data_IF_285394666346
#
_entry.id   IF_285394666346
#
_cell.length_a   1.000
_cell.length_b   1.000
_cell.length_c   1.000
_cell.angle_alpha   90.00
_cell.angle_beta   90.00
_cell.angle_gamma   90.00
#
_symmetry.space_group_name_H-M   'P 1'
#
loop_
_entity.id
_entity.type
_entity.pdbx_description
1 polymer ?
#
# COMPACT_ATOMS: atom_id res chain seq x y z
N UNK A 1 -53.41 13.53 9.31
CA UNK A 1 -52.38 11.84 9.92
C UNK A 1 -51.14 11.62 8.89
N UNK A 2 -50.25 12.41 8.69
CA UNK A 2 -49.56 12.03 7.64
C UNK A 2 -48.35 10.61 8.29
N UNK A 3 -48.72 9.35 7.34
CA UNK A 3 -48.44 8.25 7.63
C UNK A 3 -46.93 8.39 7.37
N UNK A 4 -45.94 8.57 8.72
CA UNK A 4 -44.76 8.25 8.89
C UNK A 4 -44.18 7.32 8.71
N UNK A 5 -44.53 6.25 7.73
CA UNK A 5 -43.79 4.46 7.77
C UNK A 5 -42.45 5.17 6.91
N UNK A 6 -41.54 4.48 6.89
CA UNK A 6 -40.77 4.13 6.28
C UNK A 6 -40.64 4.04 4.91
N UNK A 7 -40.20 4.47 3.81
CA UNK A 7 -40.72 3.82 2.49
C UNK A 7 -39.68 2.51 2.62
N UNK A 8 -40.71 1.13 2.22
CA UNK A 8 -39.77 -0.23 1.90
C UNK A 8 -39.19 -0.10 1.17
N UNK A 9 -38.66 0.71 -0.31
CA UNK A 9 -38.10 0.32 -1.21
C UNK A 9 -36.62 0.85 -0.22
N UNK A 10 -36.74 2.48 0.15
CA UNK A 10 -35.66 2.86 0.74
C UNK A 10 -34.98 1.96 2.07
N UNK A 11 -35.86 1.14 2.58
CA UNK A 11 -35.12 0.91 3.62
C UNK A 11 -34.85 -0.83 3.30
N UNK A 12 -34.91 -1.31 1.85
CA UNK A 12 -34.50 -2.32 1.22
C UNK A 12 -33.02 -1.89 0.55
N UNK A 13 -33.01 -0.47 0.31
CA UNK A 13 -31.51 -0.11 -0.05
C UNK A 13 -30.56 0.23 1.07
N UNK A 14 -31.28 0.54 2.47
CA UNK A 14 -30.32 0.69 3.42
C UNK A 14 -29.72 -0.80 4.18
N UNK A 15 -31.04 -1.62 3.96
CA UNK A 15 -30.49 -3.49 4.42
C UNK A 15 -28.97 -3.47 3.27
N UNK A 16 -29.80 -3.62 2.32
CA UNK A 16 -28.46 -4.17 1.12
C UNK A 16 -27.28 -3.37 1.18
N UNK A 17 -27.20 -1.87 1.35
CA UNK A 17 -25.97 -1.44 1.45
C UNK A 17 -25.66 -1.45 2.89
N UNK A 18 -26.02 -1.82 3.93
CA UNK A 18 -25.29 -2.59 5.18
C UNK A 18 -24.90 -3.53 5.04
N UNK A 19 -25.46 -4.82 4.05
CA UNK A 19 -25.16 -6.12 3.76
C UNK A 19 -24.23 -6.24 3.30
N UNK A 20 -24.16 -4.96 2.02
CA UNK A 20 -22.47 -4.70 1.10
C UNK A 20 -20.87 -4.42 2.00
N UNK A 21 -21.79 -3.73 2.40
CA UNK A 21 -20.59 -2.73 3.44
C UNK A 21 -20.05 -4.23 5.02
N UNK A 22 -20.76 -4.55 4.99
CA UNK A 22 -20.63 -6.21 6.41
C UNK A 22 -20.01 -6.76 5.54
N UNK A 23 -19.71 -7.55 3.77
CA UNK A 23 -19.41 -8.17 3.49
C UNK A 23 -18.32 -8.43 2.99
N UNK A 24 -17.84 -6.02 2.48
CA UNK A 24 -16.46 -6.29 2.16
C UNK A 24 -15.62 -6.11 2.91
N UNK A 25 -14.22 -6.16 2.66
CA UNK A 25 -13.15 -6.68 3.17
C UNK A 25 -12.36 -5.12 3.78
N UNK A 26 -11.78 -4.90 4.51
CA UNK A 26 -10.98 -3.41 5.32
C UNK A 26 -10.00 -3.43 4.43
N UNK A 27 -9.81 -2.02 4.01
CA UNK A 27 -7.99 -1.51 3.83
C UNK A 27 -7.96 -1.04 4.59
N UNK A 28 -6.62 -0.99 4.74
CA UNK A 28 -5.63 -0.36 6.29
C UNK A 28 -4.66 -0.28 5.24
N UNK A 29 -3.76 1.07 5.06
CA UNK A 29 -3.17 1.83 4.83
C UNK A 29 -1.93 2.51 5.52
N UNK A 30 -0.84 2.23 5.37
CA UNK A 30 0.66 2.73 5.88
C UNK A 30 0.73 3.42 5.17
N UNK A 31 1.28 4.87 5.70
CA UNK A 31 1.05 6.00 4.90
C UNK A 31 2.20 6.80 5.33
N UNK A 32 3.19 7.70 4.77
CA UNK A 32 4.39 8.07 5.12
C UNK A 32 4.96 8.98 4.14
N UNK A 33 5.71 10.18 4.71
CA UNK A 33 6.18 11.07 3.91
C UNK A 33 7.07 10.37 2.47
N UNK A 34 8.06 9.56 2.80
CA UNK A 34 8.66 9.13 1.74
C UNK A 34 8.72 7.43 1.80
N UNK A 35 9.53 6.90 0.82
CA UNK A 35 10.70 5.81 1.20
C UNK A 35 11.85 5.80 2.40
N UNK A 36 11.80 4.61 3.06
CA UNK A 36 12.67 4.61 4.50
C UNK A 36 11.96 5.06 5.48
N UNK A 37 10.64 5.72 5.52
CA UNK A 37 10.03 5.76 6.96
C UNK A 37 9.85 4.58 7.78
N UNK A 38 9.34 3.58 6.90
CA UNK A 38 9.65 2.33 8.17
C UNK A 38 7.87 1.71 7.71
N UNK A 39 7.56 2.32 6.70
CA UNK A 39 6.08 1.60 6.34
C UNK A 39 5.89 0.14 6.25
N UNK A 40 7.09 -1.12 5.51
CA UNK A 40 6.71 -2.27 5.15
C UNK A 40 6.72 -2.69 6.41
N UNK A 41 7.99 -2.41 7.07
CA UNK A 41 8.18 -2.77 8.67
C UNK A 41 7.13 -2.58 9.41
N UNK A 42 6.32 -1.77 9.77
CA UNK A 42 5.03 -1.62 10.23
C UNK A 42 3.95 -2.05 9.70
N UNK A 43 3.93 -2.82 8.99
CA UNK A 43 2.82 -3.47 8.05
C UNK A 43 3.06 -4.30 8.34
N UNK A 44 4.34 -5.26 8.12
CA UNK A 44 5.07 -6.64 8.89
C UNK A 44 4.54 -6.91 10.12
N UNK A 45 5.40 -5.59 10.99
CA UNK A 45 4.86 -5.97 12.42
C UNK A 45 2.89 -6.43 12.72
N UNK A 46 2.18 -5.14 12.10
CA UNK A 46 0.95 -5.35 12.40
C UNK A 46 0.61 -7.25 11.93
N UNK A 47 0.71 -7.48 10.73
CA UNK A 47 0.64 -8.68 9.68
C UNK A 47 0.85 -9.63 11.22
N UNK A 48 2.16 -9.78 11.89
CA UNK A 48 2.24 -10.66 12.75
C UNK A 48 1.91 -10.60 14.05
N UNK A 49 1.24 -9.87 14.22
CA UNK A 49 0.64 -9.59 15.66
C UNK A 49 -1.15 -9.92 15.19
N UNK A 50 -1.31 -9.74 13.96
CA UNK A 50 -2.60 -10.65 13.69
C UNK A 50 -2.79 -12.01 13.59
N UNK A 51 -1.06 -12.51 12.79
CA UNK A 51 -1.39 -14.08 12.92
C UNK A 51 -1.46 -14.83 14.19
N UNK A 52 -0.60 -13.61 15.08
CA UNK A 52 -0.39 -14.32 16.89
C UNK A 52 -1.96 -14.57 17.17
N UNK A 53 -2.89 -13.76 16.89
CA UNK A 53 -3.76 -13.39 17.06
C UNK A 53 -5.33 -14.79 16.35
N UNK A 54 -4.61 -15.61 15.74
CA UNK A 54 -5.29 -16.50 14.94
C UNK A 54 -5.62 -16.38 13.58
N UNK A 55 -5.43 -15.22 13.07
CA UNK A 55 -6.18 -14.31 11.83
C UNK A 55 -5.09 -15.24 10.95
N UNK A 56 -5.47 -15.92 9.60
CA UNK A 56 -4.54 -16.28 8.27
C UNK A 56 -4.57 -15.06 7.79
N UNK A 57 -2.77 -15.08 7.30
CA UNK A 57 -2.36 -13.87 6.91
C UNK A 57 -1.49 -14.61 6.01
N UNK A 58 -1.83 -13.95 4.67
CA UNK A 58 -0.72 -13.93 3.04
C UNK A 58 -0.30 -12.94 2.76
N UNK A 59 1.21 -13.40 2.68
CA UNK A 59 2.02 -11.76 1.73
C UNK A 59 1.91 -12.33 0.72
N UNK A 60 0.91 -11.61 -0.19
CA UNK A 60 0.97 -11.20 -1.75
C UNK A 60 2.17 -10.60 -1.98
N UNK A 61 2.43 -9.45 -1.64
CA UNK A 61 3.65 -8.89 -2.36
C UNK A 61 4.49 -7.98 -1.58
N UNK A 62 5.43 -8.28 -0.84
CA UNK A 62 5.91 -7.57 -0.44
C UNK A 62 7.69 -6.72 -0.45
N UNK A 63 8.23 -5.80 -1.05
CA UNK A 63 9.24 -5.10 -1.09
C UNK A 63 10.22 -4.88 -0.07
N UNK A 64 11.09 -5.73 -0.17
CA UNK A 64 12.27 -5.98 1.90
C UNK A 64 13.14 -4.55 0.68
N UNK A 65 13.68 -4.08 -0.45
CA UNK A 65 14.45 -3.85 -1.19
C UNK A 65 16.30 -4.00 -0.69
N UNK A 66 16.19 -5.21 0.19
CA UNK A 66 17.27 -6.02 0.42
C UNK A 66 17.71 -5.46 2.14
N UNK A 67 16.54 -5.63 3.09
CA UNK A 67 16.48 -4.88 4.28
C UNK A 67 16.76 -6.28 4.95
N UNK A 68 17.32 -6.79 5.70
CA UNK A 68 17.99 -7.55 6.30
C UNK A 68 16.43 -7.88 7.63
N UNK A 69 16.43 -6.49 8.30
CA UNK A 69 15.45 -6.53 9.39
C UNK A 69 13.87 -6.80 8.76
N UNK A 70 13.22 -6.10 8.06
CA UNK A 70 12.34 -5.91 7.46
C UNK A 70 12.36 -7.40 6.58
N UNK A 71 13.25 -8.41 5.94
CA UNK A 71 13.29 -9.44 5.64
C UNK A 71 13.13 -10.73 6.69
N UNK A 72 13.73 -10.15 7.95
CA UNK A 72 13.41 -11.25 9.12
C UNK A 72 12.14 -11.12 9.45
N UNK A 73 11.13 -10.02 9.13
CA UNK A 73 9.38 -10.19 9.56
C UNK A 73 8.96 -11.02 8.79
N UNK A 74 9.31 -10.81 7.29
CA UNK A 74 8.78 -12.18 6.55
C UNK A 74 9.00 -13.72 6.74
N UNK A 75 10.04 -14.22 8.02
CA UNK A 75 9.97 -15.70 8.54
C UNK A 75 8.36 -15.86 9.22
N UNK A 76 8.26 -17.06 9.01
CA UNK A 76 6.80 -17.53 9.62
C UNK A 76 5.75 -17.50 8.83
N UNK A 77 5.41 -15.92 8.08
CA UNK A 77 4.52 -15.82 7.48
C UNK A 77 4.18 -16.43 6.00
N UNK A 78 3.17 -17.22 5.59
CA UNK A 78 2.88 -17.45 4.61
C UNK A 78 2.95 -16.50 3.40
N UNK A 79 3.70 -17.07 2.20
CA UNK A 79 4.06 -16.31 1.62
C UNK A 79 3.57 -17.13 -0.27
N UNK A 80 2.77 -15.75 -1.00
CA UNK A 80 2.54 -16.77 -2.40
C UNK A 80 3.34 -16.33 -3.16
N UNK A 81 3.21 -17.35 -3.78
CA UNK A 81 4.80 -17.21 -5.49
C UNK A 81 4.06 -15.96 -6.25
N UNK A 82 4.95 -15.50 -6.57
CA UNK A 82 4.69 -14.41 -7.62
C UNK A 82 4.36 -14.95 -9.02
N UNK A 83 3.48 -14.71 -9.46
CA UNK A 83 3.11 -14.37 -11.08
C UNK A 83 4.70 -14.19 -12.23
N UNK A 84 4.60 -15.15 -13.01
CA UNK A 84 5.44 -14.75 -14.11
C UNK A 84 5.12 -14.69 -15.16
N UNK A 85 5.47 -13.62 -15.71
CA UNK A 85 5.44 -12.63 -16.90
C UNK A 85 6.16 -12.58 -17.73
N UNK A 86 6.12 -12.89 -18.89
CA UNK A 86 6.84 -12.99 -20.25
C UNK A 86 6.76 -11.47 -20.96
N UNK A 87 7.34 -10.20 -20.84
CA UNK A 87 6.89 -9.39 -21.71
C UNK A 87 8.43 -8.46 -22.09
N UNK A 88 8.35 -8.49 -23.55
CA UNK A 88 9.59 -7.99 -24.23
C UNK A 88 10.60 -8.90 -24.48
N UNK A 89 10.58 -10.02 -23.71
CA UNK A 89 11.55 -11.22 -24.14
C UNK A 89 12.68 -11.22 -22.28
N UNK A 90 11.91 -10.38 -21.57
CA UNK A 90 11.85 -10.37 -19.80
C UNK A 90 10.85 -11.25 -18.96
N UNK A 91 11.12 -12.42 -18.60
CA UNK A 91 10.23 -12.68 -17.24
C UNK A 91 10.37 -11.52 -16.15
N UNK A 92 9.12 -10.80 -16.22
CA UNK A 92 8.78 -10.21 -15.22
C UNK A 92 8.14 -10.76 -13.59
N UNK A 93 8.25 -10.04 -12.44
CA UNK A 93 7.93 -10.72 -11.48
C UNK A 93 6.39 -9.61 -11.13
N UNK A 94 5.06 -10.62 -10.87
CA UNK A 94 4.07 -9.65 -10.16
C UNK A 94 3.33 -10.86 -9.37
N UNK A 95 2.19 -9.64 -8.91
CA UNK A 95 1.48 -10.04 -7.68
C UNK A 95 0.32 -11.04 -8.31
N UNK A 96 0.21 -12.26 -7.70
CA UNK A 96 -0.96 -13.01 -8.75
C UNK A 96 -2.07 -12.93 -7.53
N UNK A 97 -3.54 -11.85 -8.50
CA UNK A 97 -4.21 -11.83 -7.79
C UNK A 97 -5.16 -13.30 -7.47
N UNK A 98 -5.53 -13.39 -9.00
CA UNK A 98 -6.35 -14.81 -9.01
C UNK A 98 -6.20 -16.16 -8.09
N UNK A 99 -4.69 -16.21 -7.68
CA UNK A 99 -4.14 -17.14 -6.61
C UNK A 99 -4.52 -16.18 -5.27
N UNK A 100 -4.47 -15.15 -5.17
CA UNK A 100 -4.62 -14.65 -3.61
C UNK A 100 -6.23 -14.59 -3.39
N UNK A 101 -7.58 -14.01 -4.40
CA UNK A 101 -8.75 -15.00 -4.36
C UNK A 101 -8.88 -16.20 -3.97
N UNK A 102 -8.40 -17.28 -4.68
CA UNK A 102 -8.89 -18.52 -4.56
C UNK A 102 -8.16 -18.85 -2.72
N UNK A 103 -7.18 -18.87 -2.40
CA UNK A 103 -6.69 -18.90 -1.05
C UNK A 103 -8.05 -18.13 -0.30
N UNK A 104 -8.48 -16.50 -0.54
CA UNK A 104 -9.13 -16.43 0.23
C UNK A 104 -8.79 -16.65 1.74
N UNK A 105 -7.40 -15.32 2.20
CA UNK A 105 -7.07 -15.09 3.74
C UNK A 105 -8.21 -14.24 3.91
N UNK A 106 -7.58 -14.25 5.26
CA UNK A 106 -8.39 -13.41 6.72
C UNK A 106 -7.69 -11.89 5.94
N UNK A 107 -6.10 -11.52 6.25
CA UNK A 107 -5.54 -10.56 5.65
C UNK A 107 -4.30 -10.82 4.46
N UNK A 108 -4.69 -10.20 3.55
CA UNK A 108 -3.23 -10.25 2.98
C UNK A 108 -2.61 -8.78 2.70
N UNK A 109 -1.26 -9.27 2.87
CA UNK A 109 -0.44 -8.09 2.49
C UNK A 109 0.06 -7.77 0.72
N UNK A 110 -0.64 -6.76 0.60
CA UNK A 110 0.01 -5.79 -0.97
C UNK A 110 1.01 -4.73 -0.62
N UNK A 111 2.14 -4.97 -0.83
CA UNK A 111 2.86 -3.61 -1.02
C UNK A 111 2.82 -2.27 -1.57
N UNK A 112 3.39 -1.20 -1.85
CA UNK A 112 3.58 -0.53 -2.65
C UNK A 112 2.02 -0.09 -3.96
N UNK A 113 0.64 0.31 -3.07
CA UNK A 113 -0.33 0.61 -3.50
C UNK A 113 -0.21 1.46 -4.91
N UNK A 114 0.67 2.46 -5.28
CA UNK A 114 0.45 3.27 -6.38
C UNK A 114 1.19 2.24 -7.41
N UNK A 115 1.14 1.42 -7.52
CA UNK A 115 2.46 0.46 -8.50
C UNK A 115 1.88 0.26 -9.92
N UNK A 116 2.19 0.72 -10.96
CA UNK A 116 1.69 -0.05 -12.33
C UNK A 116 2.46 -0.89 -12.30
N UNK A 117 1.21 -2.00 -12.71
CA UNK A 117 1.21 -3.44 -13.03
C UNK A 117 1.81 -3.53 -14.24
N UNK A 118 2.43 -4.67 -14.39
CA UNK A 118 2.93 -5.37 -15.82
C UNK A 118 2.06 -5.00 -16.69
N UNK A 119 2.34 -4.39 -17.78
CA UNK A 119 1.17 -4.83 -18.79
C UNK A 119 0.86 -6.50 -18.96
N UNK A 120 -0.59 -6.17 -19.49
CA UNK A 120 -1.24 -8.21 -19.54
C UNK A 120 -1.51 -8.46 -18.41
N UNK A 121 -1.18 -7.55 -17.13
CA UNK A 121 -1.66 -7.84 -15.77
C UNK A 121 -3.25 -7.55 -16.32
N UNK A 122 -4.29 -8.38 -14.84
CA UNK A 122 -5.51 -8.55 -14.31
C UNK A 122 -5.87 -6.86 -14.80
N UNK A 123 -5.64 -6.15 -14.37
CA UNK A 123 -5.11 -4.50 -13.72
C UNK A 123 -4.04 -4.11 -14.07
N UNK A 124 -4.26 -2.66 -14.69
CA UNK A 124 -3.36 -1.91 -14.63
C UNK A 124 -2.07 -0.71 -13.66
N UNK A 125 -3.41 -0.81 -12.57
CA UNK A 125 -2.78 -0.38 -11.30
C UNK A 125 -3.00 -1.71 -10.03
N UNK A 126 -1.84 -1.75 -8.90
CA UNK A 126 -2.22 -2.23 -7.90
C UNK A 126 -3.25 -1.92 -7.24
N UNK A 127 -3.73 -0.78 -6.97
CA UNK A 127 -4.68 0.23 -6.09
C UNK A 127 -6.39 -0.81 -6.85
N UNK A 128 -6.24 -0.88 -8.03
CA UNK A 128 -7.24 -1.83 -8.73
C UNK A 128 -7.39 -3.61 -8.54
N UNK A 129 -6.16 -3.97 -8.49
CA UNK A 129 -6.09 -5.31 -7.33
C UNK A 129 -6.95 -5.35 -6.48
N UNK A 130 -5.88 -4.39 -5.45
CA UNK A 130 -6.61 -4.11 -4.11
C UNK A 130 -8.26 -3.62 -3.83
N UNK A 131 -8.47 -3.00 -4.76
CA UNK A 131 -10.30 -3.34 -4.99
C UNK A 131 -10.81 -3.60 -5.45
N UNK A 132 -10.26 -5.00 -5.70
CA UNK A 132 -11.31 -6.36 -6.20
C UNK A 132 -11.01 -7.23 -5.12
N UNK A 133 -9.71 -7.39 -3.99
CA UNK A 133 -9.77 -8.43 -3.17
C UNK A 133 -10.72 -7.77 -1.67
N UNK A 134 -10.78 -6.20 -2.15
CA UNK A 134 -11.58 -5.92 -0.70
C UNK A 134 -13.38 -6.14 -1.10
N UNK A 135 -13.63 -5.78 -2.28
CA UNK A 135 -14.77 -6.19 -3.20
C UNK A 135 -15.68 -7.75 -2.82
N UNK A 136 -13.99 -8.32 -2.87
CA UNK A 136 -14.44 -10.47 -2.62
C UNK A 136 -14.38 -10.95 -0.74
N UNK A 137 -14.34 -9.31 -0.07
CA UNK A 137 -14.57 -9.95 1.91
C UNK A 137 -12.91 -10.15 2.10
N UNK A 138 -11.70 -9.71 1.67
CA UNK A 138 -10.36 -9.96 1.82
C UNK A 138 -9.88 -8.86 2.88
N UNK A 139 -9.31 -8.36 3.65
CA UNK A 139 -8.79 -7.18 4.32
C UNK A 139 -7.44 -7.28 3.85
N UNK A 140 -7.07 -6.19 3.36
CA UNK A 140 -6.02 -5.85 2.42
C UNK A 140 -4.97 -4.58 3.42
N UNK A 141 -3.82 -5.30 3.88
CA UNK A 141 -2.72 -3.92 4.32
C UNK A 141 -1.68 -3.90 3.28
N UNK A 142 -1.49 -2.02 3.30
CA UNK A 142 -0.65 -1.88 2.09
C UNK A 142 0.05 -0.42 2.02
N UNK A 143 1.05 -0.25 1.56
CA UNK A 143 1.61 1.17 2.03
C UNK A 143 1.26 1.73 0.94
N UNK A 144 1.11 3.25 1.37
CA UNK A 144 1.84 4.60 0.00
C UNK A 144 2.72 5.36 0.73
N UNK A 145 3.10 6.24 -0.49
CA UNK A 145 4.11 7.58 0.23
C UNK A 145 3.04 8.47 -0.07
N UNK A 146 2.99 9.80 0.46
CA UNK A 146 2.44 11.22 0.01
C UNK A 146 2.63 11.35 -1.55
N UNK A 147 3.86 11.36 -1.87
CA UNK A 147 4.32 11.72 -3.27
C UNK A 147 3.12 10.92 -4.40
N UNK A 148 2.29 10.05 -4.19
CA UNK A 148 1.55 8.86 -4.70
C UNK A 148 0.01 9.79 -5.09
N UNK A 149 -0.48 10.44 -3.81
CA UNK A 149 -1.54 10.94 -3.90
C UNK A 149 -1.61 11.67 -5.21
N UNK A 150 -3.12 11.81 -6.16
CA UNK A 150 -2.93 12.72 -7.20
C UNK A 150 -3.19 14.25 -6.94
N UNK A 151 -3.59 15.12 -6.06
CA UNK A 151 -4.07 16.23 -5.28
C UNK A 151 -2.79 16.66 -4.53
N UNK A 152 -1.72 16.08 -4.42
CA UNK A 152 -0.67 16.47 -4.16
C UNK A 152 0.42 16.56 -4.94
N UNK A 153 0.54 15.62 -5.70
CA UNK A 153 1.83 15.10 -7.03
C UNK A 153 2.07 16.55 -7.58
N UNK A 154 1.45 17.64 -8.17
CA UNK A 154 1.73 19.14 -8.42
C UNK A 154 2.92 19.71 -7.46
N UNK A 155 2.32 19.87 -6.03
CA UNK A 155 3.08 20.50 -4.88
C UNK A 155 4.58 19.54 -5.12
N UNK A 156 4.22 17.99 -4.86
CA UNK A 156 5.65 17.73 -4.48
C UNK A 156 6.46 17.56 -5.80
N UNK A 157 6.34 17.28 -6.79
CA UNK A 157 7.14 18.03 -8.21
C UNK A 157 7.62 19.72 -8.20
N UNK A 158 7.23 20.35 -7.24
CA UNK A 158 7.50 21.62 -6.89
C UNK A 158 8.91 21.39 -6.65
N UNK A 159 8.29 21.04 -5.06
CA UNK A 159 9.43 20.84 -3.83
C UNK A 159 10.53 19.50 -4.39
N UNK A 160 10.87 18.67 -4.98
CA UNK A 160 11.62 17.51 -5.13
C UNK A 160 11.90 17.65 -6.81
N UNK A 161 11.50 18.49 -7.59
CA UNK A 161 12.17 18.92 -8.85
C UNK A 161 11.91 17.19 -9.64
N UNK A 162 11.21 16.08 -8.54
CA UNK A 162 10.80 15.01 -9.58
C UNK A 162 9.22 14.79 -10.24
N UNK A 163 8.94 14.43 -11.22
CA UNK A 163 6.88 14.18 -11.66
C UNK A 163 7.10 12.72 -10.94
N UNK A 164 6.03 12.43 -10.19
CA UNK A 164 5.84 11.15 -9.89
C UNK A 164 5.07 10.76 -10.90
N UNK A 165 5.08 9.21 -11.78
CA UNK A 165 4.29 8.76 -12.65
C UNK A 165 3.28 7.88 -12.25
N UNK A 166 3.56 7.11 -11.07
CA UNK A 166 2.41 6.44 -9.83
C UNK A 166 1.84 7.01 -9.36
N UNK A 167 0.52 7.36 -9.78
CA UNK A 167 -0.42 7.71 -8.63
C UNK A 167 -1.78 7.16 -8.53
N UNK A 168 -2.06 7.27 -7.03
CA UNK A 168 -3.47 6.87 -6.70
C UNK A 168 -4.60 8.31 -6.24
N UNK A 169 -5.39 7.50 -6.85
CA UNK A 169 -6.99 8.63 -7.09
C UNK A 169 -7.11 8.64 -5.50
N UNK A 170 -7.07 10.29 -5.02
CA UNK A 170 -7.55 10.50 -3.41
C UNK A 170 -8.48 9.66 -3.31
N UNK A 171 -9.80 9.50 -3.58
CA UNK A 171 -11.39 9.09 -3.51
C UNK A 171 -10.83 7.87 -2.72
N UNK A 172 -9.61 6.73 -3.47
CA UNK A 172 -9.00 5.10 -2.96
C UNK A 172 -8.84 5.52 -2.02
N UNK A 173 -8.08 6.63 -1.26
CA UNK A 173 -6.91 6.69 0.03
C UNK A 173 -8.25 7.41 0.90
N UNK A 174 -9.32 8.13 0.62
CA UNK A 174 -10.55 8.34 1.49
C UNK A 174 -11.48 6.94 1.60
N UNK A 175 -11.37 6.21 0.84
CA UNK A 175 -11.94 4.88 1.24
C UNK A 175 -11.52 4.32 2.18
N UNK A 176 -10.32 4.14 2.81
CA UNK A 176 -9.51 3.01 3.68
C UNK A 176 -10.27 3.19 4.76
N UNK A 177 -10.58 1.99 5.72
CA UNK A 177 -11.01 2.23 6.47
C UNK A 177 -10.00 2.48 8.01
N UNK A 178 -8.82 2.27 7.92
CA UNK A 178 -7.64 2.92 8.45
C UNK A 178 -6.68 3.21 8.12
N UNK A 179 -6.13 4.48 8.30
CA UNK A 179 -5.03 4.96 8.18
C UNK A 179 -3.58 5.15 8.93
N UNK A 180 -2.62 4.52 8.89
CA UNK A 180 -1.60 4.69 10.27
C UNK A 180 -0.49 5.14 9.66
N UNK A 181 0.03 6.72 10.08
CA UNK A 181 0.98 7.45 9.77
C UNK A 181 2.25 7.06 10.35
N UNK A 182 3.00 6.27 9.48
CA UNK A 182 4.23 6.16 9.62
C UNK A 182 5.18 7.56 9.35
N UNK A 183 6.15 7.99 10.59
CA UNK A 183 6.63 9.21 10.79
C UNK A 183 8.07 8.97 11.43
N UNK A 184 8.95 9.51 10.74
CA UNK A 184 10.37 9.48 10.81
C UNK A 184 11.20 10.76 10.74
N UNK A 185 11.45 11.61 11.93
CA UNK A 185 12.06 12.85 11.29
C UNK A 185 13.22 13.08 10.22
N UNK A 186 13.43 13.85 9.37
CA UNK A 186 14.18 13.88 8.17
C UNK A 186 15.69 13.40 8.55
N UNK A 187 16.07 14.14 9.81
CA UNK A 187 17.73 13.54 10.18
C UNK A 187 17.78 12.24 10.44
N UNK A 188 16.78 11.56 10.57
CA UNK A 188 17.08 10.36 11.16
C UNK A 188 16.55 9.19 9.62
N UNK A 189 16.14 9.99 8.94
CA UNK A 189 15.85 9.38 7.46
C UNK A 189 17.33 9.38 6.60
N UNK A 190 17.60 10.39 7.00
CA UNK A 190 19.01 10.73 6.34
C UNK A 190 20.40 10.06 6.97
N UNK A 191 20.20 9.54 7.87
CA UNK A 191 21.06 8.81 8.72
C UNK A 191 20.56 7.46 8.26
N UNK A 192 20.00 6.57 7.79
CA UNK A 192 19.12 5.24 7.22
C UNK A 192 19.41 5.57 5.87
N UNK A 193 19.69 6.36 5.22
CA UNK A 193 20.17 6.60 4.21
C UNK A 193 21.63 6.49 3.73
N UNK A 194 22.49 6.98 4.81
CA UNK A 194 23.55 7.07 5.18
C UNK A 194 23.90 5.22 5.37
N UNK A 195 23.67 4.93 6.06
CA UNK A 195 24.13 3.75 6.39
C UNK A 195 23.73 2.57 5.59
N UNK A 196 22.88 3.01 4.34
CA UNK A 196 22.19 2.22 3.21
C UNK A 196 21.18 1.42 3.67
N UNK A 197 20.14 1.55 4.81
CA UNK A 197 18.69 1.17 5.44
C UNK A 197 18.14 1.25 4.55
N UNK A 198 17.90 1.89 3.48
CA UNK A 198 16.48 2.40 2.57
C UNK A 198 17.02 2.39 1.05
N UNK A 199 18.23 2.44 0.82
CA UNK A 199 18.58 2.49 -0.59
C UNK A 199 19.65 1.55 -0.58
N UNK A 200 20.64 0.83 -1.36
CA UNK A 200 21.72 0.13 -1.66
C UNK A 200 22.69 1.56 -2.26
N UNK A 201 23.98 1.61 -1.76
CA UNK A 201 24.89 2.84 -1.03
C UNK A 201 25.15 3.65 -2.95
N UNK A 202 25.13 2.55 -3.95
CA UNK A 202 25.11 3.37 -5.22
C UNK A 202 23.82 4.21 -5.52
N UNK A 203 22.62 3.67 -5.11
CA UNK A 203 21.53 4.52 -5.42
C UNK A 203 21.68 5.19 -4.82
N UNK A 204 21.53 5.58 -3.42
CA UNK A 204 21.56 6.41 -2.27
C UNK A 204 22.15 7.69 -2.49
N UNK A 205 23.53 8.00 -3.25
CA UNK A 205 24.14 8.88 -3.57
C UNK A 205 23.51 9.73 -4.97
N UNK A 206 22.64 8.97 -5.75
CA UNK A 206 21.83 10.09 -6.51
C UNK A 206 20.54 10.26 -5.88
N UNK A 207 19.73 9.71 -5.03
CA UNK A 207 18.02 10.04 -4.57
C UNK A 207 18.55 11.17 -3.52
N UNK A 208 20.04 10.99 -2.61
CA UNK A 208 20.39 12.17 -1.62
C UNK A 208 20.22 13.16 -2.53
N UNK A 209 20.99 13.63 -4.00
CA UNK A 209 21.27 14.74 -4.65
C UNK A 209 19.97 15.55 -4.98
N UNK A 210 18.77 14.85 -5.34
CA UNK A 210 17.30 15.44 -6.01
C UNK A 210 16.35 14.96 -5.08
N UNK A 211 16.31 14.23 -4.87
CA UNK A 211 14.76 13.70 -3.43
C UNK A 211 15.16 13.97 -2.22
N UNK A 212 16.03 13.70 -1.66
CA UNK A 212 16.17 13.18 -0.54
C UNK A 212 16.79 14.40 0.38
N UNK A 213 16.74 15.50 -0.35
CA UNK A 213 17.31 16.76 0.68
C UNK A 213 16.72 16.88 1.97
N UNK A 214 17.25 18.00 2.84
CA UNK A 214 16.86 17.60 4.01
C UNK A 214 15.34 18.32 4.20
N UNK A 215 15.26 19.66 3.28
CA UNK A 215 14.56 20.73 3.29
C UNK A 215 13.12 19.99 2.47
N UNK A 216 13.40 19.32 1.35
CA UNK A 216 12.61 18.57 0.55
C UNK A 216 11.91 17.44 1.69
N UNK A 217 12.72 16.74 2.58
CA UNK A 217 11.90 15.93 3.24
C UNK A 217 11.16 16.40 4.37
N UNK A 218 11.20 17.50 5.12
CA UNK A 218 10.44 18.11 6.18
C UNK A 218 9.42 18.76 5.36
N UNK A 219 9.45 19.37 4.28
CA UNK A 219 8.31 19.88 3.26
C UNK A 219 7.08 18.85 2.86
N UNK A 220 7.47 17.24 2.15
CA UNK A 220 6.89 16.36 2.08
C UNK A 220 6.44 15.58 3.58
N UNK A 221 7.06 15.53 4.66
CA UNK A 221 6.05 15.40 5.98
C UNK A 221 5.27 16.03 6.55
N UNK A 222 5.43 17.63 5.76
CA UNK A 222 4.33 18.57 6.29
C UNK A 222 3.08 18.14 5.30
N UNK A 223 2.94 17.27 4.38
CA UNK A 223 1.81 16.84 3.56
C UNK A 223 1.56 15.75 3.97
N UNK A 224 2.40 14.98 4.37
CA UNK A 224 1.41 13.71 4.63
C UNK A 224 0.60 14.08 6.14
#
# INVERSE_FOLDING_TARGET
>A
MTDNRPNPDELLNQIEAETLTTTRGKLKIFFGSSAGVGKTYDMLMAARQAQAQGFNVLVGIVETHGRSETAALLEDLTILPLKQIDYRGQTLKEFDIDAALAIHPDILLVDELAHSNVPTSRHPKRWQDVEELINAGINVYTTLNVQHLESVNDVVNQITGIAVRETLPDWFFDAANEVVLVDLPADELLTRLEEGKVYLPNQAKNAVKNFFRKGNLIALRELA
#
